data_IF_285390734793
#
_entry.id   IF_285390734793
#
_cell.length_a   1.000
_cell.length_b   1.000
_cell.length_c   1.000
_cell.angle_alpha   90.00
_cell.angle_beta   90.00
_cell.angle_gamma   90.00
#
_symmetry.space_group_name_H-M   'P 1'
#
loop_
_entity.id
_entity.type
_entity.pdbx_description
1 polymer ?
#
# COMPACT_ATOMS: atom_id res chain seq x y z
N UNK A 1 -0.65 -0.76 11.49
CA UNK A 1 -2.15 -0.59 9.95
C UNK A 1 -3.05 -1.43 9.98
N UNK A 2 -4.23 -0.85 10.13
CA UNK A 2 -5.32 -1.79 10.12
C UNK A 2 -6.74 -1.14 8.79
N UNK A 3 -7.43 -1.81 8.57
CA UNK A 3 -8.18 -1.60 7.21
C UNK A 3 -9.67 -1.83 7.55
N UNK A 4 -10.57 -1.30 7.59
CA UNK A 4 -11.99 -1.70 7.76
C UNK A 4 -12.83 -1.84 6.40
N UNK A 5 -13.16 -3.11 6.28
CA UNK A 5 -13.55 -3.18 5.00
C UNK A 5 -15.19 -4.08 5.06
N UNK A 6 -16.19 -3.38 4.26
CA UNK A 6 -17.06 -3.97 3.89
C UNK A 6 -17.40 -5.78 3.17
N UNK A 7 -17.93 -6.46 3.65
CA UNK A 7 -17.94 -7.87 2.97
C UNK A 7 -19.30 -7.95 3.05
N UNK A 8 -20.34 -7.01 3.03
CA UNK A 8 -21.78 -7.37 3.05
C UNK A 8 -22.35 -7.91 1.67
N UNK A 9 -22.61 -8.72 1.23
CA UNK A 9 -23.12 -9.30 -0.15
C UNK A 9 -22.01 -9.89 -0.80
N UNK A 10 -20.87 -10.32 0.27
CA UNK A 10 -19.89 -11.24 -0.45
C UNK A 10 -20.54 -12.78 -0.59
N UNK A 11 -20.61 -13.36 -1.56
CA UNK A 11 -20.87 -14.96 -1.60
C UNK A 11 -19.70 -15.83 -0.79
N UNK A 12 -19.64 -17.22 -0.55
CA UNK A 12 -18.68 -17.83 0.25
C UNK A 12 -17.54 -18.71 -0.34
N UNK A 13 -17.83 -18.40 -2.02
CA UNK A 13 -16.84 -18.55 -2.71
C UNK A 13 -15.57 -17.03 -2.64
N UNK A 14 -16.45 -16.14 -3.19
CA UNK A 14 -15.66 -14.83 -2.88
C UNK A 14 -14.98 -14.42 -1.57
N UNK A 15 -15.76 -14.82 -0.14
CA UNK A 15 -14.98 -14.79 0.88
C UNK A 15 -13.42 -15.55 1.16
N UNK A 16 -13.65 -16.92 0.91
CA UNK A 16 -12.40 -18.04 0.82
C UNK A 16 -11.90 -17.33 -0.30
N UNK A 17 -12.18 -16.89 -1.41
CA UNK A 17 -10.79 -16.47 -2.12
C UNK A 17 -10.25 -15.21 -1.25
N UNK A 18 -10.96 -14.12 -1.00
CA UNK A 18 -10.33 -13.14 0.12
C UNK A 18 -9.03 -13.26 0.98
N UNK A 19 -9.84 -14.21 1.67
CA UNK A 19 -8.91 -15.04 2.79
C UNK A 19 -7.62 -15.34 2.35
N UNK A 20 -7.83 -16.19 1.43
CA UNK A 20 -6.51 -17.09 0.53
C UNK A 20 -5.72 -15.94 -0.19
N UNK A 21 -6.15 -14.39 -0.70
CA UNK A 21 -5.47 -13.58 -0.81
C UNK A 21 -4.37 -13.02 0.08
N UNK A 22 -5.55 -12.70 1.18
CA UNK A 22 -5.28 -11.83 2.35
C UNK A 22 -3.45 -12.65 2.70
N UNK A 23 -4.19 -13.79 3.08
CA UNK A 23 -2.74 -15.27 3.56
C UNK A 23 -1.82 -15.32 2.94
N UNK A 24 -1.89 -15.00 1.53
CA UNK A 24 -0.62 -15.07 0.38
C UNK A 24 0.13 -13.63 0.45
N UNK A 25 -0.46 -12.86 1.35
CA UNK A 25 0.27 -11.34 1.51
C UNK A 25 0.60 -11.12 2.81
N UNK A 26 0.16 -11.77 3.86
CA UNK A 26 0.89 -12.04 4.89
C UNK A 26 -0.12 -11.24 5.28
N UNK A 27 -1.59 -10.56 5.25
CA UNK A 27 -2.71 -9.78 5.93
C UNK A 27 -3.58 -10.62 6.43
N UNK A 28 -3.30 -9.99 7.82
CA UNK A 28 -4.41 -10.74 8.83
C UNK A 28 -5.98 -10.53 8.49
N UNK A 29 -6.90 -11.28 7.82
CA UNK A 29 -8.54 -11.19 7.98
C UNK A 29 -9.43 -11.68 9.25
N UNK A 30 -9.84 -10.73 9.92
CA UNK A 30 -10.92 -10.68 11.46
C UNK A 30 -11.95 -10.07 11.03
N UNK A 31 -13.57 -10.99 10.93
CA UNK A 31 -14.52 -10.49 11.30
C UNK A 31 -14.83 -10.44 12.01
N UNK A 32 -15.36 -9.38 12.71
CA UNK A 32 -15.79 -9.19 14.29
C UNK A 32 -16.78 -7.73 14.33
N UNK A 33 -17.92 -8.05 15.67
CA UNK A 33 -18.88 -7.53 15.90
C UNK A 33 -18.41 -5.99 15.66
N UNK A 34 -19.48 -5.33 15.34
CA UNK A 34 -19.25 -3.62 15.31
C UNK A 34 -19.32 -3.26 17.16
N UNK A 35 -20.05 -3.77 17.60
CA UNK A 35 -20.13 -3.59 19.38
C UNK A 35 -18.67 -3.59 20.24
N UNK A 36 -18.23 -4.71 19.32
CA UNK A 36 -16.91 -5.56 20.05
C UNK A 36 -15.50 -4.36 19.75
N UNK A 37 -15.94 -3.80 18.40
CA UNK A 37 -14.63 -3.28 17.85
C UNK A 37 -15.02 -1.25 18.24
N UNK A 38 -16.19 -1.60 18.86
CA UNK A 38 -16.20 -0.32 19.55
C UNK A 38 -15.77 0.13 20.67
N UNK A 39 -15.92 -1.55 21.32
CA UNK A 39 -14.84 -1.38 22.97
C UNK A 39 -13.82 -1.86 22.91
N UNK A 40 -12.98 -2.43 21.79
CA UNK A 40 -11.79 -2.38 21.80
C UNK A 40 -11.17 -0.87 20.92
N UNK A 41 -11.80 0.30 20.53
CA UNK A 41 -11.36 1.10 20.27
C UNK A 41 -11.26 2.25 21.33
N UNK A 42 -12.47 2.59 22.40
CA UNK A 42 -12.69 2.75 23.09
C UNK A 42 -11.71 2.37 24.53
N UNK A 43 -11.47 1.01 24.40
CA UNK A 43 -9.82 0.81 25.63
C UNK A 43 -8.58 1.40 24.90
N UNK A 44 -8.43 1.37 23.49
CA UNK A 44 -7.04 1.77 23.33
C UNK A 44 -7.01 3.30 23.68
N UNK A 45 -6.38 3.95 24.55
CA UNK A 45 -5.87 5.23 25.30
C UNK A 45 -4.74 5.78 24.17
N UNK A 46 -4.32 5.05 23.43
CA UNK A 46 -2.95 5.97 22.60
C UNK A 46 -3.71 6.91 21.30
N UNK A 47 -4.95 6.28 20.85
CA UNK A 47 -5.11 7.14 19.63
C UNK A 47 -6.94 6.95 19.47
N UNK A 48 -7.48 8.45 19.41
CA UNK A 48 -8.71 8.88 19.37
C UNK A 48 -9.22 8.37 18.12
N UNK A 49 -10.34 6.98 18.11
CA UNK A 49 -10.27 6.28 17.02
C UNK A 49 -12.28 7.11 16.89
N UNK A 50 -12.44 7.96 17.17
CA UNK A 50 -14.05 8.80 17.43
C UNK A 50 -14.43 8.72 15.86
N UNK A 51 -13.28 9.12 14.80
CA UNK A 51 -13.81 9.38 13.73
C UNK A 51 -14.52 7.85 13.32
N UNK A 52 -13.98 6.78 13.17
CA UNK A 52 -14.05 5.75 13.32
C UNK A 52 -15.45 5.05 13.09
N UNK A 53 -16.07 5.78 14.29
CA UNK A 53 -17.73 5.26 14.90
C UNK A 53 -18.45 5.12 14.22
N UNK A 54 -18.64 6.39 13.42
CA UNK A 54 -19.85 6.72 12.53
C UNK A 54 -19.47 5.53 11.24
N UNK A 55 -18.77 5.02 10.76
CA UNK A 55 -18.17 4.37 9.28
C UNK A 55 -18.81 2.73 9.78
N UNK A 56 -18.94 2.08 11.20
CA UNK A 56 -19.21 0.93 12.23
C UNK A 56 -20.72 0.55 11.77
N UNK A 57 -21.35 0.49 10.47
CA UNK A 57 -22.25 0.51 10.12
C UNK A 57 -22.33 -1.19 9.26
N UNK A 58 -23.22 -1.88 9.29
CA UNK A 58 -23.21 -3.35 8.49
C UNK A 58 -22.20 -3.89 8.73
N UNK A 59 -22.11 -5.23 7.88
CA UNK A 59 -20.80 -6.34 8.46
C UNK A 59 -19.48 -5.37 7.99
N UNK A 60 -18.79 -5.59 9.04
CA UNK A 60 -17.08 -5.06 9.10
C UNK A 60 -16.11 -6.37 9.19
N UNK A 61 -15.29 -6.80 8.15
CA UNK A 61 -13.94 -6.68 8.52
C UNK A 61 -12.94 -6.19 8.54
N UNK A 62 -11.58 -6.44 9.29
CA UNK A 62 -10.32 -5.76 9.80
C UNK A 62 -9.54 -6.41 9.08
N UNK A 63 -8.76 -5.78 8.62
CA UNK A 63 -7.39 -5.93 8.20
C UNK A 63 -6.27 -5.83 8.75
N UNK A 64 -5.45 -6.22 9.28
CA UNK A 64 -4.33 -5.99 9.78
C UNK A 64 -3.06 -6.59 9.22
N UNK A 65 -2.40 -5.35 9.22
CA UNK A 65 -1.22 -5.68 8.46
C UNK A 65 0.25 -4.75 8.35
N UNK A 66 1.02 -4.97 8.19
CA UNK A 66 2.69 -4.48 8.63
C UNK A 66 2.75 -3.33 7.76
N UNK A 67 2.40 -3.24 6.36
CA UNK A 67 2.67 -2.52 5.24
C UNK A 67 1.34 -1.90 4.90
N UNK A 68 1.60 -0.51 4.86
CA UNK A 68 0.07 0.53 4.36
C UNK A 68 -0.62 -0.13 3.06
N UNK A 69 0.40 -0.07 2.15
CA UNK A 69 -0.17 -0.38 0.77
C UNK A 69 -0.58 -1.67 0.57
N UNK A 70 -0.57 -2.62 1.21
CA UNK A 70 -0.58 -4.04 0.63
C UNK A 70 -2.11 -4.30 0.70
N UNK A 71 -3.27 -4.08 2.02
CA UNK A 71 -4.51 -4.04 1.50
C UNK A 71 -5.01 -3.52 0.63
N UNK A 72 -4.76 -2.09 0.72
CA UNK A 72 -4.99 -1.29 -0.80
C UNK A 72 -5.50 -1.96 -1.83
N UNK A 73 -3.93 -2.61 -2.21
CA UNK A 73 -4.11 -2.75 -3.37
C UNK A 73 -4.88 -4.52 -3.34
N UNK A 74 -5.00 -5.56 -2.27
CA UNK A 74 -5.67 -6.31 -1.98
C UNK A 74 -7.10 -6.04 -2.30
N UNK A 75 -7.59 -5.21 -1.74
CA UNK A 75 -9.17 -4.48 -2.00
C UNK A 75 -9.53 -4.48 -3.15
N UNK A 76 -8.10 -3.41 -4.31
CA UNK A 76 -8.67 -3.32 -5.47
C UNK A 76 -8.51 -4.26 -6.76
N UNK A 77 -7.38 -5.26 -6.31
CA UNK A 77 -7.56 -6.34 -6.86
C UNK A 77 -8.62 -7.46 -6.93
N UNK A 78 -9.37 -7.78 -5.70
CA UNK A 78 -10.51 -8.63 -5.58
C UNK A 78 -11.54 -7.88 -5.50
N UNK A 79 -11.66 -6.64 -5.53
CA UNK A 79 -13.09 -5.79 -5.73
C UNK A 79 -13.49 -6.04 -7.19
N UNK A 80 -14.92 -6.64 -6.98
CA UNK A 80 -15.84 -7.17 -8.35
C UNK A 80 -16.07 -5.04 -9.03
N UNK A 81 -15.65 -5.23 -10.09
CA UNK A 81 -15.87 -4.15 -11.30
C UNK A 81 -17.36 -3.95 -10.93
N UNK A 82 -18.19 -5.02 -10.59
CA UNK A 82 -19.95 -4.66 -10.72
C UNK A 82 -20.26 -4.10 -9.39
N UNK A 83 -20.07 -4.55 -8.17
CA UNK A 83 -20.25 -4.23 -7.08
C UNK A 83 -19.03 -3.69 -6.38
N UNK A 84 -18.58 -3.20 -6.43
CA UNK A 84 -17.24 -2.42 -5.71
C UNK A 84 -16.92 -3.54 -4.51
N UNK A 85 -17.57 -4.17 -4.54
CA UNK A 85 -17.61 -5.34 -2.92
C UNK A 85 -16.32 -6.15 -3.30
N UNK A 86 -14.64 -6.65 -2.13
CA UNK A 86 -15.27 -5.43 -1.07
C UNK A 86 -14.67 -4.43 -0.99
N UNK A 87 -15.18 -3.48 0.13
CA UNK A 87 -15.89 -1.62 -0.41
C UNK A 87 -14.59 -1.32 1.09
N UNK A 88 -13.68 -0.22 0.56
CA UNK A 88 -13.22 0.01 1.96
C UNK A 88 -14.19 1.25 2.71
N UNK A 89 -14.51 1.38 3.94
CA UNK A 89 -15.09 1.56 4.77
C UNK A 89 -14.52 3.02 5.49
N UNK A 90 -13.10 2.69 6.30
CA UNK A 90 -11.75 3.37 6.66
C UNK A 90 -10.40 2.39 6.54
N UNK A 91 -9.64 3.25 6.97
CA UNK A 91 -8.48 2.76 7.31
C UNK A 91 -7.38 3.69 8.15
N UNK A 92 -6.48 3.40 8.75
CA UNK A 92 -5.77 3.40 9.64
C UNK A 92 -4.31 3.47 9.02
N UNK A 93 -3.70 4.22 8.52
CA UNK A 93 -2.26 4.11 8.33
C UNK A 93 -1.80 5.20 8.06
N UNK A 94 -0.55 5.12 8.67
CA UNK A 94 0.38 6.05 9.07
C UNK A 94 0.18 7.17 9.86
N UNK A 95 -0.66 6.44 11.17
CA UNK A 95 -1.04 7.67 11.97
C UNK A 95 -2.45 8.32 11.29
N UNK A 96 -2.44 8.30 10.11
CA UNK A 96 -3.70 8.75 9.53
C UNK A 96 -4.96 8.31 9.52
N UNK A 97 -6.34 8.71 9.65
CA UNK A 97 -7.54 8.15 9.03
C UNK A 97 -8.11 8.80 7.98
N UNK A 98 -8.18 7.78 7.38
CA UNK A 98 -8.58 7.71 5.79
C UNK A 98 -10.28 7.14 5.72
N UNK A 99 -11.21 7.92 5.90
CA UNK A 99 -12.34 7.61 5.76
C UNK A 99 -13.11 7.83 4.24
N UNK A 100 -13.30 6.72 3.66
CA UNK A 100 -14.51 6.28 2.47
C UNK A 100 -13.29 5.88 1.48
N UNK A 101 -14.06 5.12 0.55
CA UNK A 101 -13.50 4.67 -0.51
C UNK A 101 -12.50 5.46 -1.57
N UNK A 102 -12.94 6.53 -1.58
CA UNK A 102 -12.14 7.73 -2.27
C UNK A 102 -10.84 7.81 -1.90
N UNK A 103 -10.43 7.26 -0.90
CA UNK A 103 -9.00 7.15 -0.33
C UNK A 103 -8.13 5.75 -0.95
N UNK A 104 -9.08 4.84 -1.59
CA UNK A 104 -8.12 3.75 -1.74
C UNK A 104 -6.89 3.65 -2.82
N UNK A 105 -7.54 4.53 -3.95
CA UNK A 105 -6.03 4.96 -4.77
C UNK A 105 -5.08 6.03 -4.08
N UNK A 106 -5.10 6.85 -3.42
CA UNK A 106 -4.34 7.05 -2.18
C UNK A 106 -3.47 6.01 -1.40
N UNK A 107 -3.93 5.42 -0.69
CA UNK A 107 -3.49 4.11 -0.09
C UNK A 107 -2.45 3.22 -0.69
N UNK A 108 -3.26 3.03 -1.88
CA UNK A 108 -2.55 2.34 -2.81
C UNK A 108 -0.79 2.58 -3.51
N UNK A 109 -1.03 4.12 -3.27
CA UNK A 109 -0.08 4.88 -4.00
C UNK A 109 0.84 5.30 -2.47
N UNK A 110 0.66 5.10 -1.43
CA UNK A 110 1.64 4.93 0.06
C UNK A 110 2.77 3.93 -0.17
N UNK A 111 3.57 4.54 -0.35
CA UNK A 111 5.07 4.03 0.08
C UNK A 111 5.22 3.02 1.55
N UNK A 112 5.58 2.33 1.33
CA UNK A 112 6.10 1.61 2.76
C UNK A 112 7.35 2.50 3.26
N UNK A 113 7.33 2.70 4.17
CA UNK A 113 8.84 3.39 5.16
C UNK A 113 10.07 3.00 4.34
N UNK A 114 10.68 1.49 4.59
CA UNK A 114 11.40 1.06 3.34
C UNK A 114 11.73 1.57 2.05
N UNK A 115 10.21 1.77 1.37
CA UNK A 115 10.10 1.62 0.17
C UNK A 115 10.32 3.38 -0.13
N UNK A 116 10.30 4.11 0.63
CA UNK A 116 10.59 5.72 0.66
C UNK A 116 12.29 6.12 0.52
N UNK A 117 12.50 4.77 2.08
CA UNK A 117 14.25 4.99 1.91
C UNK A 117 15.01 4.07 0.45
N UNK A 118 14.45 3.51 0.15
CA UNK A 118 15.24 2.67 -0.92
C UNK A 118 14.88 3.77 -1.79
N UNK A 119 14.12 4.97 -2.00
CA UNK A 119 14.10 5.76 -3.28
C UNK A 119 14.81 7.24 -2.78
N UNK A 120 15.09 7.51 -1.87
CA UNK A 120 16.00 8.36 -1.11
C UNK A 120 17.37 8.25 -1.34
N UNK A 121 17.92 6.33 -1.11
CA UNK A 121 18.94 6.17 -1.72
C UNK A 121 19.24 5.81 -3.09
N UNK A 122 18.01 5.71 -3.90
CA UNK A 122 18.26 5.49 -5.48
C UNK A 122 18.89 7.38 -5.89
N UNK A 123 18.32 8.30 -5.18
CA UNK A 123 18.04 9.39 -5.83
C UNK A 123 19.52 9.96 -5.64
N UNK A 124 19.87 9.69 -4.32
CA UNK A 124 21.26 10.12 -3.53
C UNK A 124 22.44 9.70 -4.85
N UNK A 125 22.22 8.41 -5.12
CA UNK A 125 22.90 7.57 -6.41
C UNK A 125 23.03 7.73 -7.42
N UNK A 126 21.80 8.24 -7.95
CA UNK A 126 21.61 8.84 -9.45
C UNK A 126 22.69 9.33 -9.60
N UNK A 127 23.23 11.16 -9.34
CA UNK A 127 24.11 12.10 -9.78
C UNK A 127 25.41 11.29 -10.06
N UNK A 128 25.53 10.34 -8.57
CA UNK A 128 27.11 9.72 -9.04
C UNK A 128 27.13 8.78 -10.03
N UNK A 129 26.22 8.23 -10.60
CA UNK A 129 26.16 6.92 -11.74
C UNK A 129 25.78 7.98 -12.81
N UNK A 130 25.57 9.26 -12.90
CA UNK A 130 24.95 10.12 -14.20
C UNK A 130 26.70 10.81 -14.07
N UNK A 131 27.46 11.12 -13.28
CA UNK A 131 28.51 11.33 -13.71
C UNK A 131 29.55 10.54 -14.03
N UNK A 132 29.46 9.56 -13.39
CA UNK A 132 30.37 7.99 -13.83
C UNK A 132 30.19 7.87 -15.62
N UNK A 133 28.97 8.02 -15.53
CA UNK A 133 28.50 7.74 -17.15
C UNK A 133 28.75 8.86 -17.66
N UNK A 134 29.14 9.62 -17.88
CA UNK A 134 29.78 11.09 -18.37
C UNK A 134 31.08 10.97 -18.97
N UNK A 135 31.74 10.91 -17.31
CA UNK A 135 33.14 10.58 -17.54
C UNK A 135 33.28 9.89 -18.71
N UNK A 136 32.72 8.33 -18.55
CA UNK A 136 33.21 6.80 -19.31
C UNK A 136 32.69 7.64 -20.40
N UNK A 137 31.47 7.81 -21.05
CA UNK A 137 31.28 8.36 -22.08
C UNK A 137 32.11 9.49 -22.94
N UNK A 138 32.93 10.50 -22.21
CA UNK A 138 33.93 11.05 -22.50
C UNK A 138 35.38 10.59 -22.87
N UNK A 139 35.19 9.40 -22.15
CA UNK A 139 36.49 8.58 -21.97
C UNK A 139 36.44 8.11 -23.34
N UNK A 140 35.72 7.33 -23.49
CA UNK A 140 35.60 6.49 -24.89
C UNK A 140 35.18 7.34 -26.36
N UNK A 141 34.86 8.29 -26.05
CA UNK A 141 35.47 9.69 -27.94
C UNK A 141 36.41 9.42 -27.88
N UNK A 142 37.17 10.36 -26.91
CA UNK A 142 38.47 10.33 -27.17
C UNK A 142 39.06 9.67 -27.64
N UNK A 143 38.73 7.99 -26.52
CA UNK A 143 39.75 7.26 -27.44
C UNK A 143 39.47 6.69 -28.44
N UNK A 144 37.75 6.72 -29.13
CA UNK A 144 38.05 6.61 -30.46
C UNK A 144 38.28 7.54 -31.50
N UNK A 145 38.80 8.80 -31.07
CA UNK A 145 39.01 10.16 -31.92
C UNK A 145 40.33 9.56 -31.95
N UNK A 146 41.74 9.33 -30.79
CA UNK A 146 43.01 8.66 -31.01
C UNK A 146 42.94 7.59 -31.58
N UNK A 147 42.29 6.68 -31.90
CA UNK A 147 42.00 5.25 -32.35
C UNK A 147 42.08 5.87 -34.18
N UNK A 148 41.26 7.04 -34.63
CA UNK A 148 40.79 7.32 -35.72
C UNK A 148 42.18 8.33 -36.20
N UNK A 149 43.10 8.52 -35.58
CA UNK A 149 43.87 9.53 -35.75
C UNK A 149 45.40 8.47 -35.90
N UNK A 150 45.74 7.83 -35.11
CA UNK A 150 46.51 6.67 -35.43
C UNK A 150 46.67 5.56 -36.81
N UNK A 151 45.51 5.78 -37.09
CA UNK A 151 45.26 4.62 -38.07
C UNK A 151 45.72 5.37 -39.91
N UNK A 152 46.45 6.59 -39.84
CA UNK A 152 46.56 7.24 -40.91
C UNK A 152 47.67 7.72 -40.59
#
# INVERSE_FOLDING_TARGET
HFYLVDTTAMNSAATSALRRACFKKEVKLIVAKNSLLKKAFEASSEVDFSPLFDVLKGTTAVMFTNSASTPAKLIKEVADKKTGIPALKAAYAEESFYIGAQHLETLVSIKSKDEVIADIVALLQSPAKNVISALKSGGDTIHGVLKTLGDK
#
